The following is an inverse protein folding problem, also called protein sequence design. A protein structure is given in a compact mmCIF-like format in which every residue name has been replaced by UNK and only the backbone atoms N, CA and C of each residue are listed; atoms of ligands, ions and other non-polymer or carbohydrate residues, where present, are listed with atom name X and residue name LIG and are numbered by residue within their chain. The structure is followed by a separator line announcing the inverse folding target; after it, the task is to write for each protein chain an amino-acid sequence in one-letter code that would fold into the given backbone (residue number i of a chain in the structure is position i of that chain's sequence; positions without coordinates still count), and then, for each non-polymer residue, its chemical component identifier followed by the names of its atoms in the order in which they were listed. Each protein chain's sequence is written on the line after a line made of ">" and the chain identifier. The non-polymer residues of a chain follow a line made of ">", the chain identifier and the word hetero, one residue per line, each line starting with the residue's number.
data_IF_349657078004
#
_entry.id   IF_349657078004
#
_cell.length_a   1.000
_cell.length_b   1.000
_cell.length_c   1.000
_cell.angle_alpha   90.00
_cell.angle_beta   90.00
_cell.angle_gamma   90.00
#
_symmetry.space_group_name_H-M   'P 1'
#
loop_
_entity.id
_entity.type
_entity.pdbx_description
1 polymer ?
#
# COMPACT_ATOMS: atom_id res chain seq x y z
N UNK A 1 -27.54 13.07 -60.97
CA UNK A 1 -26.17 12.96 -60.32
C UNK A 1 -26.37 12.87 -59.24
N UNK A 2 -26.61 11.83 -58.63
CA UNK A 2 -26.47 11.73 -56.97
C UNK A 2 -25.10 11.14 -56.34
N UNK A 3 -24.88 12.21 -55.66
CA UNK A 3 -23.43 12.41 -54.97
C UNK A 3 -23.55 11.29 -53.69
N UNK A 4 -23.04 10.29 -53.50
CA UNK A 4 -23.49 9.69 -52.30
C UNK A 4 -22.00 9.92 -51.44
N UNK A 5 -22.08 10.76 -50.64
CA UNK A 5 -20.70 11.33 -49.49
C UNK A 5 -21.13 9.83 -48.89
N UNK A 6 -19.51 9.21 -48.60
CA UNK A 6 -19.54 8.40 -47.86
C UNK A 6 -18.70 8.90 -46.45
N UNK A 7 -19.51 9.31 -45.54
CA UNK A 7 -18.99 9.47 -44.15
C UNK A 7 -18.04 8.57 -43.72
N UNK A 8 -16.57 8.90 -43.49
CA UNK A 8 -15.95 8.20 -42.63
C UNK A 8 -16.24 8.31 -41.09
N UNK A 9 -16.76 7.11 -40.77
CA UNK A 9 -16.81 6.97 -39.36
C UNK A 9 -15.60 6.70 -38.34
N UNK A 10 -14.97 7.73 -38.20
CA UNK A 10 -13.73 7.22 -36.67
C UNK A 10 -13.75 6.67 -35.93
N UNK A 11 -13.92 5.43 -35.76
CA UNK A 11 -13.73 4.49 -34.72
C UNK A 11 -12.67 5.48 -33.64
N UNK A 12 -13.27 6.31 -32.42
CA UNK A 12 -12.61 6.53 -31.07
C UNK A 12 -11.66 5.43 -30.66
N UNK A 13 -10.59 4.75 -30.79
CA UNK A 13 -10.35 3.42 -30.04
C UNK A 13 -9.90 4.58 -28.46
N UNK A 14 -10.25 3.44 -27.35
CA UNK A 14 -10.60 4.07 -26.28
C UNK A 14 -8.72 4.31 -25.73
N UNK A 15 -8.38 5.23 -25.43
CA UNK A 15 -6.75 5.16 -25.22
C UNK A 15 -6.53 3.74 -23.30
N UNK A 16 -5.72 3.57 -23.81
CA UNK A 16 -5.48 2.41 -22.42
C UNK A 16 -5.58 3.53 -21.10
N UNK A 17 -5.93 3.16 -19.95
CA UNK A 17 -6.30 3.42 -19.01
C UNK A 17 -5.06 3.53 -18.33
N UNK A 18 -4.19 5.15 -17.94
CA UNK A 18 -3.03 4.90 -17.52
C UNK A 18 -2.95 4.03 -15.85
N UNK A 19 -2.85 3.15 -15.59
CA UNK A 19 -2.76 2.35 -13.97
C UNK A 19 -1.92 3.45 -13.24
N UNK A 20 -2.85 3.61 -12.08
CA UNK A 20 -2.34 4.01 -10.66
C UNK A 20 -1.04 4.98 -10.85
N UNK A 21 -1.28 6.63 -10.73
CA UNK A 21 -0.12 7.52 -10.81
C UNK A 21 0.42 7.60 -9.98
N UNK A 22 1.71 7.39 -9.57
CA UNK A 22 2.89 7.51 -8.97
C UNK A 22 2.97 9.17 -9.05
N UNK A 23 3.17 10.60 -8.39
CA UNK A 23 3.48 11.43 -8.65
C UNK A 23 4.24 12.03 -7.20
N UNK A 24 5.22 12.82 -7.59
CA UNK A 24 6.36 13.55 -6.34
C UNK A 24 5.75 14.85 -5.99
N UNK A 25 5.15 15.09 -4.16
CA UNK A 25 4.70 15.77 -4.13
C UNK A 25 5.65 16.77 -2.78
N UNK A 26 5.81 18.00 -2.98
CA UNK A 26 6.56 18.51 -1.65
C UNK A 26 5.05 19.39 -0.80
N UNK A 27 5.39 18.61 0.56
CA UNK A 27 4.66 18.96 1.58
C UNK A 27 5.78 19.05 2.55
N UNK A 28 5.02 20.18 3.55
CA UNK A 28 5.91 20.92 4.33
C UNK A 28 7.48 20.64 4.89
N UNK A 29 7.72 21.39 3.20
CA UNK A 29 9.67 21.13 3.05
C UNK A 29 9.99 19.74 3.27
N UNK A 30 9.34 18.97 3.10
CA UNK A 30 9.87 17.86 2.47
C UNK A 30 9.50 17.19 1.18
N UNK A 31 10.13 16.14 0.67
CA UNK A 31 9.63 15.50 -0.36
C UNK A 31 9.02 14.41 -0.11
N UNK A 32 7.21 13.68 -1.45
CA UNK A 32 7.34 12.10 -0.82
C UNK A 32 6.99 11.68 -2.33
N UNK A 33 6.42 10.83 -2.77
CA UNK A 33 6.01 9.96 -3.83
C UNK A 33 4.81 9.78 -3.42
N UNK A 34 3.35 9.90 -3.98
CA UNK A 34 2.10 8.95 -3.60
C UNK A 34 1.94 8.78 -4.98
N UNK A 35 1.51 7.66 -4.96
CA UNK A 35 1.06 6.49 -5.90
C UNK A 35 -0.47 6.28 -5.32
N UNK A 36 -1.78 6.46 -6.37
CA UNK A 36 -2.84 6.68 -6.07
C UNK A 36 -3.04 5.53 -7.11
N UNK A 37 -4.04 4.51 -6.44
CA UNK A 37 -4.79 3.29 -6.54
C UNK A 37 -6.35 3.52 -6.82
N UNK A 38 -6.83 3.26 -7.86
CA UNK A 38 -7.80 3.00 -8.53
C UNK A 38 -8.29 1.48 -8.01
N UNK A 39 -8.94 1.22 -7.24
CA UNK A 39 -9.75 -0.11 -6.65
C UNK A 39 -10.94 -0.63 -7.36
N UNK A 40 -11.21 0.24 -7.86
CA UNK A 40 -12.25 -0.28 -9.14
C UNK A 40 -12.26 -0.88 -10.26
N UNK A 41 -10.92 -0.03 -10.88
CA UNK A 41 -9.70 -0.28 -12.04
C UNK A 41 -9.00 -1.28 -11.70
N UNK A 42 -7.95 -1.46 -10.56
CA UNK A 42 -6.40 -1.69 -10.64
C UNK A 42 -7.19 -2.85 -9.24
N UNK A 43 -6.35 -4.10 -9.33
CA UNK A 43 -6.08 -5.17 -8.30
C UNK A 43 -4.91 -4.74 -7.73
N UNK A 44 -5.16 -4.55 -5.84
CA UNK A 44 -4.35 -4.01 -5.23
C UNK A 44 -4.54 -5.60 -4.55
N UNK A 45 -3.14 -6.42 -4.05
CA UNK A 45 -2.94 -7.10 -2.79
C UNK A 45 -1.64 -7.75 -2.35
N UNK A 46 -1.61 -8.77 -1.34
CA UNK A 46 -0.36 -8.96 -1.35
C UNK A 46 0.55 -9.80 -1.87
N UNK A 47 1.91 -10.35 -1.21
CA UNK A 47 2.31 -11.53 -1.96
C UNK A 47 3.67 -11.50 -0.11
N UNK A 48 3.64 -12.75 -0.17
CA UNK A 48 4.42 -12.73 1.58
C UNK A 48 5.85 -13.81 0.72
N UNK A 49 5.01 -15.15 0.25
CA UNK A 49 5.84 -16.14 -0.20
C UNK A 49 5.65 -16.81 -1.55
N UNK A 50 7.15 -17.74 -2.03
CA UNK A 50 6.55 -18.36 -3.66
C UNK A 50 5.87 -19.43 -2.77
N UNK A 51 5.45 -20.35 -3.94
CA UNK A 51 4.46 -21.44 -4.17
C UNK A 51 4.90 -23.02 -3.04
N UNK A 52 6.15 -22.70 -2.86
CA UNK A 52 7.34 -23.76 -2.19
C UNK A 52 7.06 -23.22 -0.33
N UNK A 53 6.86 -21.95 -0.46
CA UNK A 53 6.80 -21.70 0.92
C UNK A 53 8.08 -20.55 1.75
N UNK A 54 8.86 -20.62 0.42
CA UNK A 54 9.97 -19.51 0.48
C UNK A 54 9.92 -18.09 0.21
N UNK A 55 10.05 -17.05 1.36
CA UNK A 55 9.60 -15.87 1.76
C UNK A 55 10.57 -15.27 -0.15
N UNK A 56 9.49 -14.45 -1.12
CA UNK A 56 10.03 -13.83 -2.18
C UNK A 56 10.99 -12.90 -2.15
N UNK A 57 10.63 -12.12 -0.59
CA UNK A 57 11.77 -10.64 -0.61
C UNK A 57 12.16 -9.70 -1.43
N UNK A 58 11.82 -9.60 -2.48
CA UNK A 58 12.07 -8.19 -3.56
C UNK A 58 10.86 -8.33 -4.79
N UNK A 59 10.50 -7.25 -5.44
CA UNK A 59 9.77 -7.00 -6.30
C UNK A 59 10.45 -8.12 -7.84
N UNK A 60 11.45 -7.95 -7.93
CA UNK A 60 11.86 -8.99 -8.82
C UNK A 60 11.20 -10.36 -9.10
N UNK A 61 11.34 -11.09 -7.77
CA UNK A 61 10.82 -12.14 -7.48
C UNK A 61 9.28 -12.38 -7.64
N UNK A 62 8.70 -11.13 -6.90
CA UNK A 62 6.94 -11.18 -7.40
C UNK A 62 6.86 -11.02 -8.95
N UNK A 63 7.76 -10.22 -9.55
CA UNK A 63 7.60 -10.19 -10.76
C UNK A 63 7.68 -11.54 -11.71
N UNK A 64 8.77 -12.54 -11.55
CA UNK A 64 8.89 -13.26 -11.89
C UNK A 64 7.47 -14.72 -11.56
N UNK A 65 6.95 -14.59 -10.51
CA UNK A 65 6.04 -15.17 -10.25
C UNK A 65 5.19 -14.74 -11.05
N UNK A 66 4.31 -13.40 -11.45
CA UNK A 66 3.42 -12.83 -12.26
C UNK A 66 3.69 -13.35 -13.48
N UNK A 67 5.35 -13.25 -14.23
CA UNK A 67 5.19 -13.44 -15.51
C UNK A 67 4.52 -14.50 -15.88
N UNK A 68 4.59 -15.46 -15.29
CA UNK A 68 4.29 -16.83 -15.26
C UNK A 68 2.62 -16.99 -15.72
N UNK A 69 2.04 -16.38 -15.41
CA UNK A 69 0.35 -15.36 -15.74
C UNK A 69 0.26 -14.58 -16.83
N UNK A 70 1.03 -14.19 -17.50
CA UNK A 70 1.56 -12.86 -18.71
C UNK A 70 0.91 -11.83 -17.72
N UNK A 71 1.53 -11.54 -16.54
CA UNK A 71 1.09 -10.37 -15.40
C UNK A 71 2.69 -9.77 -15.13
N UNK A 72 2.37 -8.51 -14.47
CA UNK A 72 3.40 -7.94 -13.89
C UNK A 72 3.35 -6.88 -12.91
N UNK A 73 3.69 -6.29 -12.21
CA UNK A 73 4.01 -5.02 -11.07
C UNK A 73 3.24 -3.86 -12.20
N UNK A 74 2.45 -3.55 -11.41
CA UNK A 74 2.54 -2.07 -11.62
C UNK A 74 2.87 -1.40 -10.66
N UNK A 75 2.39 -0.74 -10.00
CA UNK A 75 3.24 -0.25 -8.39
C UNK A 75 3.29 -1.14 -7.04
N UNK A 76 4.20 -1.12 -6.43
CA UNK A 76 4.43 -1.89 -5.26
C UNK A 76 5.52 -1.46 -3.90
N UNK A 77 4.98 -1.45 -2.91
CA UNK A 77 6.15 -1.55 -1.54
C UNK A 77 5.87 -2.20 -0.97
N UNK A 78 6.89 -2.48 0.15
CA UNK A 78 6.77 -3.45 1.38
C UNK A 78 5.82 -2.76 2.15
N UNK A 79 5.13 -3.97 2.86
CA UNK A 79 3.30 -3.80 3.49
C UNK A 79 3.82 -3.36 5.02
N UNK A 80 2.83 -5.04 5.79
CA UNK A 80 3.13 -4.73 7.49
C UNK A 80 4.58 -5.12 7.77
N UNK A 81 4.73 -4.87 9.23
CA UNK A 81 5.87 -5.04 9.84
C UNK A 81 6.44 -6.88 9.56
N UNK A 82 7.45 -7.04 9.60
CA UNK A 82 7.92 -8.67 9.44
C UNK A 82 9.50 -8.83 10.54
N UNK A 83 9.63 -9.99 11.07
CA UNK A 83 10.36 -10.46 11.81
C UNK A 83 11.69 -10.90 10.96
N UNK A 84 12.92 -10.96 11.15
CA UNK A 84 14.38 -11.25 10.68
C UNK A 84 14.08 -12.43 9.37
N UNK A 85 13.34 -13.49 9.94
CA UNK A 85 13.00 -14.73 9.39
C UNK A 85 11.78 -13.97 7.77
N UNK A 86 11.72 -12.74 7.93
CA UNK A 86 10.44 -12.29 6.66
C UNK A 86 9.25 -12.38 7.46
N UNK A 87 8.83 -13.45 7.92
CA UNK A 87 7.41 -13.62 8.69
C UNK A 87 6.93 -12.53 9.09
N UNK A 88 5.54 -12.42 8.95
CA UNK A 88 4.49 -11.04 9.60
C UNK A 88 5.10 -10.91 10.94
N UNK A 89 4.85 -9.22 11.52
CA UNK A 89 4.54 -9.55 12.71
C UNK A 89 3.46 -10.04 13.53
N UNK A 90 2.61 -9.55 12.94
CA UNK A 90 1.07 -9.96 13.33
C UNK A 90 0.13 -10.20 12.14
N UNK A 91 -1.02 -9.48 12.11
CA UNK A 91 -2.31 -10.56 11.23
C UNK A 91 -1.83 -10.70 9.89
N UNK A 92 -1.51 -11.62 9.04
CA UNK A 92 -1.52 -11.61 7.75
C UNK A 92 -2.47 -12.49 6.99
N UNK A 93 -2.96 -12.24 6.12
CA UNK A 93 -3.78 -13.13 4.87
C UNK A 93 -3.79 -12.90 3.64
N UNK A 94 -3.60 -14.11 2.75
CA UNK A 94 -3.45 -14.01 1.42
C UNK A 94 -4.21 -14.82 0.75
N UNK A 95 -4.70 -14.31 -0.23
CA UNK A 95 -6.26 -15.38 -1.06
C UNK A 95 -7.10 -15.78 0.19
N UNK A 96 -7.19 -14.93 1.02
CA UNK A 96 -8.25 -15.65 2.28
C UNK A 96 -7.73 -16.38 2.81
N UNK A 97 -6.34 -16.82 3.12
CA UNK A 97 -6.06 -18.09 3.66
C UNK A 97 -4.98 -16.62 5.22
N UNK A 98 -5.43 -16.69 6.25
CA UNK A 98 -4.90 -16.40 7.21
C UNK A 98 -3.53 -17.65 7.45
N UNK A 99 -2.27 -16.85 7.87
CA UNK A 99 -0.83 -17.30 8.15
C UNK A 99 -0.56 -16.96 9.75
N UNK A 100 -0.41 -15.50 9.85
CA UNK A 100 -0.40 -14.94 11.57
C UNK A 100 -1.79 -14.42 11.58
N UNK A 101 -2.05 -14.77 13.28
CA UNK A 101 -3.30 -14.01 13.86
C UNK A 101 -3.13 -12.49 14.32
N UNK A 102 -4.23 -11.66 13.89
CA UNK A 102 -3.97 -9.94 14.49
C UNK A 102 -3.75 -10.24 16.05
N UNK A 103 -3.02 -9.16 16.35
CA UNK A 103 -1.91 -8.60 17.85
C UNK A 103 -2.57 -7.10 18.14
N UNK A 104 -3.64 -7.46 19.40
CA UNK A 104 -4.13 -5.97 19.80
C UNK A 104 -3.43 -5.57 20.96
N UNK A 105 -2.41 -6.58 21.42
CA UNK A 105 -1.85 -5.40 22.90
C UNK A 105 -0.45 -4.45 22.71
N UNK A 106 -0.24 -3.87 23.08
CA UNK A 106 0.46 -3.08 23.28
C UNK A 106 2.12 -3.89 23.31
N UNK A 107 3.46 -3.40 22.83
CA UNK A 107 4.65 -3.63 22.97
C UNK A 107 5.52 -2.60 22.64
N UNK A 108 6.79 -3.34 22.45
CA UNK A 108 7.95 -2.36 22.11
C UNK A 108 8.03 -1.92 20.47
N UNK A 109 8.46 -0.91 19.87
CA UNK A 109 8.63 -0.32 18.77
C UNK A 109 7.42 0.61 18.24
N UNK A 110 7.32 0.62 16.99
CA UNK A 110 6.56 0.92 16.02
C UNK A 110 5.46 0.13 16.54
N UNK A 111 5.28 -1.30 16.02
CA UNK A 111 4.63 -1.88 15.88
C UNK A 111 3.27 -2.01 17.43
N UNK A 112 4.18 -2.09 18.55
CA UNK A 112 3.17 -2.04 19.36
C UNK A 112 2.45 -0.86 19.74
N UNK A 113 2.99 0.42 19.25
CA UNK A 113 2.60 1.70 19.35
C UNK A 113 1.08 2.04 18.63
N UNK A 114 0.08 2.00 20.37
CA UNK A 114 -1.16 1.73 19.67
C UNK A 114 -1.59 3.09 19.82
N UNK A 115 -3.07 3.33 19.11
CA UNK A 115 -3.43 2.69 18.21
C UNK A 115 -2.59 2.30 16.86
N UNK A 116 -2.71 0.84 16.23
CA UNK A 116 -2.00 0.16 15.69
C UNK A 116 -3.46 -0.64 14.36
N UNK A 117 -3.26 -0.76 13.26
CA UNK A 117 -3.92 -1.30 12.75
C UNK A 117 -3.52 -2.03 11.76
N UNK A 118 -5.14 -2.48 10.77
CA UNK A 118 -4.40 -3.35 10.07
C UNK A 118 -5.81 -3.26 8.37
N UNK A 119 -4.39 -3.29 7.16
CA UNK A 119 -5.20 -3.05 6.37
C UNK A 119 -5.53 -3.90 6.02
N UNK A 120 -6.86 -3.71 5.17
CA UNK A 120 -7.79 -5.26 4.78
C UNK A 120 -8.61 -4.76 3.47
N UNK A 121 -8.00 -5.88 2.74
CA UNK A 121 -8.76 -5.46 0.81
C UNK A 121 -9.71 -6.62 1.22
N UNK A 122 -10.50 -5.99 0.09
CA UNK A 122 -11.70 -7.03 -0.64
C UNK A 122 -11.61 -6.76 -2.22
N UNK A 123 -12.93 -6.94 -2.24
CA UNK A 123 -13.24 -7.35 -3.55
C UNK A 123 -13.58 -5.44 -4.53
N UNK A 124 -12.60 -4.83 -5.01
CA UNK A 124 -12.23 -3.59 -5.65
C UNK A 124 -12.97 -2.43 -4.16
N UNK A 125 -12.08 -3.02 -2.94
CA UNK A 125 -12.20 -2.13 -1.70
C UNK A 125 -11.10 -2.24 -0.97
N UNK A 126 -10.80 -1.35 -0.41
CA UNK A 126 -9.53 -1.61 0.69
C UNK A 126 -10.19 -0.61 2.20
N UNK A 127 -10.04 -0.62 3.48
CA UNK A 127 -10.12 -0.39 4.42
C UNK A 127 -8.95 -0.41 5.76
N UNK A 128 -8.69 0.72 6.10
CA UNK A 128 -7.62 0.61 7.47
C UNK A 128 -8.29 0.77 8.86
N UNK A 129 -8.34 -0.26 9.59
CA UNK A 129 -8.93 -0.80 10.71
C UNK A 129 -7.91 -0.59 11.97
N UNK A 130 -8.51 -0.26 13.04
CA UNK A 130 -8.20 -0.53 14.22
C UNK A 130 -8.06 -1.93 14.66
N UNK A 131 -6.90 -2.57 15.22
CA UNK A 131 -6.42 -3.85 15.35
C UNK A 131 -7.73 -4.23 16.22
N UNK A 132 -8.14 -3.68 17.37
CA UNK A 132 -9.08 -3.92 18.41
C UNK A 132 -10.27 -4.56 17.94
N UNK A 133 -10.95 -3.36 17.41
CA UNK A 133 -12.07 -3.29 16.19
C UNK A 133 -11.90 -4.11 15.05
N UNK A 134 -10.96 -4.38 14.86
CA UNK A 134 -10.84 -5.92 13.40
C UNK A 134 -10.60 -7.15 14.19
N UNK A 135 -10.52 -6.91 15.44
CA UNK A 135 -10.21 -8.59 16.61
C UNK A 135 -11.95 -8.43 16.53
N UNK A 136 -12.44 -7.73 16.94
CA UNK A 136 -14.04 -7.47 17.64
C UNK A 136 -15.16 -7.74 16.01
N UNK A 137 -14.80 -7.14 15.24
CA UNK A 137 -15.63 -7.23 13.78
C UNK A 137 -15.55 -8.11 12.95
N UNK A 138 -14.49 -8.68 12.95
CA UNK A 138 -14.16 -9.57 11.75
C UNK A 138 -14.71 -9.75 10.45
N UNK A 139 -13.86 -8.62 10.02
CA UNK A 139 -14.32 -7.85 8.56
C UNK A 139 -13.91 -9.12 7.78
N UNK A 140 -14.43 -9.89 6.44
CA UNK A 140 -14.03 -10.29 5.65
C UNK A 140 -12.96 -9.74 5.06
N UNK A 141 -11.93 -10.08 4.45
CA UNK A 141 -10.30 -9.82 3.81
C UNK A 141 -9.99 -10.41 3.02
N UNK A 142 -9.98 -10.13 1.58
CA UNK A 142 -9.29 -11.30 0.73
C UNK A 142 -8.03 -11.61 0.62
N UNK A 143 -7.22 -9.98 0.93
CA UNK A 143 -5.94 -10.16 1.95
C UNK A 143 -5.79 -9.22 3.15
N UNK A 144 -5.07 -8.91 4.07
CA UNK A 144 -4.59 -8.16 5.10
C UNK A 144 -3.53 -8.44 5.64
N UNK A 145 -2.82 -7.01 6.31
CA UNK A 145 -1.58 -7.31 6.81
C UNK A 145 -1.73 -6.13 7.87
N UNK A 146 -1.37 -6.44 8.92
CA UNK A 146 -0.94 -5.54 10.17
C UNK A 146 -0.11 -4.58 10.30
N UNK A 147 -0.01 -3.79 10.95
CA UNK A 147 1.51 -3.02 11.15
C UNK A 147 1.20 -1.91 12.02
N UNK A 148 2.17 -1.15 12.59
CA UNK A 148 1.60 -0.01 13.39
C UNK A 148 2.62 1.19 13.35
N UNK A 149 2.96 2.47 13.81
CA UNK A 149 1.43 2.67 14.22
C UNK A 149 0.08 2.92 13.26
N UNK A 150 -1.41 2.83 14.11
CA UNK A 150 -2.01 3.92 12.51
C UNK A 150 -1.39 5.42 12.63
N UNK A 151 -1.81 5.70 11.39
CA UNK A 151 -1.39 7.28 11.14
C UNK A 151 -2.74 8.15 11.09
N UNK A 152 -3.37 8.10 10.68
CA UNK A 152 -4.49 8.68 10.80
C UNK A 152 -5.58 7.93 11.16
N UNK A 153 -6.49 8.43 12.22
CA UNK A 153 -7.92 7.14 13.12
C UNK A 153 -8.87 8.09 12.69
N UNK A 154 -9.85 7.66 11.72
CA UNK A 154 -11.21 8.92 11.83
C UNK A 154 -11.23 10.37 11.46
N UNK A 155 -10.13 10.53 10.70
CA UNK A 155 -9.55 11.78 10.72
C UNK A 155 -8.95 12.76 11.31
N UNK A 156 -8.26 11.99 11.84
CA UNK A 156 -7.02 12.55 13.32
C UNK A 156 -5.96 11.71 13.13
N UNK A 157 -4.84 12.54 13.87
CA UNK A 157 -3.34 11.98 14.21
C UNK A 157 -3.54 11.13 14.97
N UNK A 158 -2.09 9.60 14.84
CA UNK A 158 -2.05 8.96 16.05
C UNK A 158 -2.16 10.26 17.10
N UNK A 159 -2.82 10.10 18.54
CA UNK A 159 -2.94 10.51 19.96
C UNK A 159 -1.21 10.78 20.52
N UNK A 160 -0.38 10.10 20.19
CA UNK A 160 0.94 9.68 20.63
C UNK A 160 1.92 10.49 19.90
N UNK A 161 1.64 10.66 18.40
CA UNK A 161 2.81 11.57 17.50
C UNK A 161 3.20 12.90 18.42
N UNK A 162 4.57 13.19 18.18
CA UNK A 162 4.99 14.32 19.09
C UNK A 162 5.64 15.26 17.61
N UNK A 163 5.21 16.33 17.32
CA UNK A 163 5.26 16.98 16.35
C UNK A 163 6.91 17.85 16.16
N UNK A 164 7.45 17.37 17.33
CA UNK A 164 8.84 17.40 16.87
C UNK A 164 10.06 16.60 17.30
N UNK A 165 9.47 15.36 17.54
CA UNK A 165 10.27 14.26 16.99
C UNK A 165 11.75 14.34 16.37
N UNK A 166 12.64 13.96 17.24
CA UNK A 166 13.92 13.28 16.56
C UNK A 166 13.82 11.86 16.01
N UNK A 167 13.21 11.38 15.86
CA UNK A 167 12.63 9.87 15.34
C UNK A 167 12.42 10.28 13.51
N UNK A 168 13.31 10.67 12.88
CA UNK A 168 13.30 10.53 11.57
C UNK A 168 13.87 9.58 10.33
N UNK A 169 13.36 8.86 9.47
CA UNK A 169 13.37 8.50 8.97
C UNK A 169 12.45 8.25 7.36
N UNK A 170 12.72 7.63 6.31
CA UNK A 170 12.13 7.17 5.50
C UNK A 170 11.03 6.38 5.67
N UNK A 171 9.65 7.25 5.51
CA UNK A 171 9.06 6.28 5.74
C UNK A 171 7.99 6.03 4.88
N UNK A 172 7.08 4.46 4.62
CA UNK A 172 5.93 4.25 3.88
C UNK A 172 4.58 3.95 4.66
N UNK A 173 3.47 3.80 4.10
CA UNK A 173 2.41 3.33 4.62
C UNK A 173 1.30 3.77 3.21
N UNK A 174 -0.16 3.00 3.83
CA UNK A 174 -1.13 3.34 3.32
C UNK A 174 -2.12 4.14 3.90
N UNK A 175 -2.94 4.96 2.78
CA UNK A 175 -4.26 5.89 3.32
C UNK A 175 -5.21 5.06 2.27
N UNK A 176 -6.54 5.30 2.80
CA UNK A 176 -7.50 4.84 2.23
C UNK A 176 -8.77 5.95 2.11
N UNK A 177 -9.55 6.26 1.23
CA UNK A 177 -10.55 7.16 1.07
C UNK A 177 -11.67 6.80 1.79
N UNK A 178 -12.86 7.45 1.67
CA UNK A 178 -13.93 7.00 2.91
C UNK A 178 -15.16 6.01 2.42
N UNK A 179 -14.79 6.25 1.50
CA UNK A 179 -15.71 5.25 0.78
C UNK A 179 -14.72 3.80 -0.02
N UNK A 180 -13.68 3.69 0.46
CA UNK A 180 -12.67 2.45 0.39
C UNK A 180 -12.52 2.17 -1.20
N UNK A 181 -12.69 2.86 -1.97
CA UNK A 181 -12.61 2.19 -3.17
C UNK A 181 -11.01 3.19 -4.08
N UNK A 182 -10.44 3.96 -3.31
CA UNK A 182 -9.33 4.10 -2.75
C UNK A 182 -8.28 4.17 -2.41
N UNK A 183 -7.16 3.34 -2.51
CA UNK A 183 -6.09 3.61 -1.81
C UNK A 183 -4.67 4.44 -2.33
N UNK A 184 -4.20 5.02 -1.44
CA UNK A 184 -2.69 5.96 -1.36
C UNK A 184 -1.76 5.29 -0.91
N UNK A 185 -1.02 4.58 -1.60
CA UNK A 185 0.53 4.01 -1.12
C UNK A 185 1.42 5.46 -1.28
N UNK A 186 2.07 5.80 -0.37
CA UNK A 186 3.08 6.56 -0.41
C UNK A 186 4.52 6.44 0.58
N UNK A 187 5.88 6.87 -0.07
CA UNK A 187 6.81 7.01 0.77
C UNK A 187 7.46 8.74 0.93
N UNK A 188 7.75 8.84 1.80
CA UNK A 188 8.86 9.85 1.98
C UNK A 188 10.03 9.74 1.00
N UNK A 189 10.60 10.69 0.23
CA UNK A 189 12.15 11.24 0.03
C UNK A 189 12.76 11.15 0.97
N UNK A 190 12.23 11.95 1.58
CA UNK A 190 13.11 12.78 2.63
C UNK A 190 12.93 12.13 4.18
N UNK A 191 13.63 12.20 5.30
CA UNK A 191 13.48 11.28 6.57
C UNK A 191 12.84 12.40 7.30
N UNK A 192 11.36 12.19 7.62
CA UNK A 192 10.71 12.64 8.26
C UNK A 192 10.16 11.98 9.94
N UNK A 193 9.42 12.79 10.87
CA UNK A 193 8.63 12.02 11.66
C UNK A 193 7.83 11.54 11.77
N UNK A 194 7.03 10.78 12.62
CA UNK A 194 5.62 10.11 12.49
C UNK A 194 4.74 11.76 12.47
N UNK A 195 4.75 12.47 13.03
CA UNK A 195 3.69 13.49 12.87
C UNK A 195 3.57 14.16 11.18
N UNK A 196 4.88 14.65 10.96
CA UNK A 196 4.93 14.96 9.28
C UNK A 196 4.51 14.09 8.70
N UNK A 197 4.48 12.41 8.76
CA UNK A 197 4.52 11.63 8.10
C UNK A 197 2.56 11.52 7.56
N UNK A 198 2.14 11.42 8.98
CA UNK A 198 0.57 11.34 9.70
C UNK A 198 -0.23 12.60 8.61
N UNK A 199 0.52 14.25 8.68
CA UNK A 199 0.13 15.18 7.80
C UNK A 199 0.19 15.10 7.07
N UNK A 200 1.06 14.24 5.96
CA UNK A 200 1.13 13.85 4.83
C UNK A 200 -0.82 13.04 4.40
N UNK A 201 -0.69 11.96 4.71
CA UNK A 201 -2.24 11.17 4.88
C UNK A 201 -3.16 12.33 5.25
N UNK A 202 -3.36 12.84 6.42
CA UNK A 202 -4.68 13.75 6.84
C UNK A 202 -4.98 15.02 6.30
N UNK A 203 -3.35 15.99 5.96
CA UNK A 203 -3.52 16.82 5.34
C UNK A 203 -3.54 17.85 3.67
N UNK A 204 -2.44 16.32 3.39
CA UNK A 204 -2.36 16.80 2.02
C UNK A 204 -2.91 15.57 1.05
N UNK A 205 -3.11 14.59 1.59
CA UNK A 205 -3.99 13.31 0.68
C UNK A 205 -5.75 13.53 1.25
N UNK A 206 -5.75 13.87 2.46
CA UNK A 206 -6.96 13.81 2.81
C UNK A 206 -7.85 12.37 3.34
N UNK A 207 -7.07 11.21 3.70
CA UNK A 207 -6.98 10.02 3.95
C UNK A 207 -7.93 10.12 5.44
N UNK A 208 -9.38 9.54 5.21
CA UNK A 208 -10.06 9.34 6.99
C UNK A 208 -9.19 8.15 7.43
N UNK A 209 -8.33 7.23 7.10
CA UNK A 209 -7.77 6.14 7.87
C UNK A 209 -6.42 5.85 6.90
N UNK A 210 -5.55 6.03 8.23
CA UNK A 210 -4.10 5.77 7.20
C UNK A 210 -3.18 4.72 8.17
N UNK A 211 -2.20 3.78 7.42
CA UNK A 211 -1.48 3.05 8.59
C UNK A 211 0.05 2.76 7.81
N UNK A 212 1.35 3.11 9.28
CA UNK A 212 2.04 2.91 8.44
C UNK A 212 2.45 1.60 8.32
N UNK A 213 3.75 1.40 7.33
CA UNK A 213 3.60 0.15 6.73
C UNK A 213 5.33 -0.50 7.96
N UNK A 214 6.47 -0.61 7.71
CA UNK A 214 7.48 -1.24 7.89
C UNK A 214 8.43 -0.03 7.67
N UNK A 215 9.55 0.54 8.75
CA UNK A 215 10.47 1.72 9.08
C UNK A 215 12.13 0.88 8.96
N UNK A 216 12.50 -0.44 9.01
CA UNK A 216 13.55 -1.04 8.60
C UNK A 216 14.03 -1.12 6.70
N UNK A 217 12.86 -1.00 6.27
CA UNK A 217 13.07 -0.71 4.47
C UNK A 217 12.09 -0.07 4.66
N UNK A 218 11.92 0.97 3.55
CA UNK A 218 11.05 1.44 2.85
C UNK A 218 11.30 1.90 1.09
N UNK A 219 10.34 0.63 0.77
CA UNK A 219 10.66 0.47 -0.95
C UNK A 219 9.77 0.51 -1.85
N UNK A 220 9.65 1.37 -3.43
CA UNK A 220 8.77 1.25 -4.08
C UNK A 220 9.22 0.95 -5.35
N UNK A 221 8.61 0.43 -5.75
CA UNK A 221 8.35 -0.21 -7.65
C UNK A 221 7.07 0.48 -7.73
N UNK A 222 7.64 1.22 -9.64
CA UNK A 222 6.49 2.06 -9.78
C UNK A 222 7.13 1.37 -11.75
N UNK A 223 6.34 0.66 -12.08
CA UNK A 223 6.83 0.50 -13.23
C UNK A 223 6.61 1.52 -14.64
N UNK A 224 5.64 2.48 -14.34
CA UNK A 224 5.19 3.47 -15.43
C UNK A 224 6.69 4.30 -15.81
N UNK A 225 7.50 4.87 -14.46
CA UNK A 225 8.36 5.52 -14.41
C UNK A 225 10.09 5.02 -14.13
N UNK A 226 9.50 3.13 -14.08
CA UNK A 226 11.07 2.31 -14.35
C UNK A 226 11.95 2.46 -12.36
N UNK A 227 11.01 3.28 -11.38
CA UNK A 227 11.71 3.27 -10.60
C UNK A 227 11.52 2.00 -9.69
N UNK A 228 12.45 1.35 -9.54
CA UNK A 228 12.69 0.06 -8.51
C UNK A 228 13.90 0.06 -7.50
N UNK A 229 13.15 0.69 -6.42
CA UNK A 229 14.22 1.08 -5.05
C UNK A 229 14.93 -0.45 -4.63
N UNK A 230 16.55 -0.12 -4.38
CA UNK A 230 17.12 -1.42 -4.07
C UNK A 230 17.64 -0.98 -2.28
N UNK A 231 17.27 -2.61 -2.25
CA UNK A 231 17.52 -2.91 -0.66
C UNK A 231 17.59 -3.90 0.00
N UNK A 232 17.78 -4.37 1.44
CA UNK A 232 17.77 -5.81 1.93
C UNK A 232 16.29 -6.71 1.63
N UNK A 233 16.45 -8.04 1.36
CA UNK A 233 15.04 -8.17 1.18
C UNK A 233 13.58 -7.99 2.26
N UNK A 234 12.59 -8.26 1.96
CA UNK A 234 11.48 -7.25 3.14
C UNK A 234 10.40 -8.68 3.18
N UNK A 235 9.45 -8.21 3.73
CA UNK A 235 8.62 -9.33 4.22
C UNK A 235 7.25 -9.66 3.35
N UNK A 236 6.17 -8.84 3.93
CA UNK A 236 5.07 -8.83 3.03
C UNK A 236 4.92 -7.27 2.14
N UNK A 237 5.02 -7.75 0.48
CA UNK A 237 4.67 -6.47 -0.31
C UNK A 237 3.31 -6.46 -0.76
N UNK A 238 3.03 -5.17 -0.83
CA UNK A 238 1.45 -5.19 -1.45
C UNK A 238 1.87 -4.20 -2.85
N UNK A 239 1.25 -4.29 -3.60
CA UNK A 239 1.00 -3.89 -4.85
C UNK A 239 -0.06 -4.08 -5.86
N UNK A 240 0.20 -3.20 -7.42
CA UNK A 240 -0.96 -3.51 -8.16
C UNK A 240 -0.41 -4.27 -9.12
N UNK A 241 -1.54 -4.93 -9.73
CA UNK A 241 -1.23 -6.52 -11.08
C UNK A 241 -1.49 -5.96 -12.86
N UNK A 242 -0.86 -5.42 -13.12
CA UNK A 242 -1.28 -5.51 -14.85
C UNK A 242 -1.01 -6.57 -15.80
N UNK A 243 -1.58 -6.43 -17.14
CA UNK A 243 -1.25 -7.54 -17.90
C UNK A 243 0.21 -6.94 -18.23
N UNK A 244 0.98 -7.94 -18.60
CA UNK A 244 2.65 -7.88 -19.25
C UNK A 244 2.44 -7.03 -20.96
N UNK A 245 3.14 -5.79 -20.82
CA UNK A 245 2.86 -5.08 -22.38
C UNK A 245 4.12 -6.57 -23.28
#
# INVERSE_FOLDING_TARGET
>A
MMRLALGLLSLLLPAPAQSADCQTVRFDGARFTICEVDLTQDTLRLWLNDRNGVPLGSFTNVNRLLAAQGKELGIAMNAGMYHADRSPVGHYVEDGQETMRVITSDGPGNFGLLPNGVLCLGDGTARVIESRRYASDRPECTHATQSGPMLVIDGDLHPRFLENSDSTYIRNGVGVSADGKTAWLAISEDRVNFHHFGRLFRDAIGARDALYFDGNISRLYDSGTGRNDFGLPMGPIIGTVRQAG
#
